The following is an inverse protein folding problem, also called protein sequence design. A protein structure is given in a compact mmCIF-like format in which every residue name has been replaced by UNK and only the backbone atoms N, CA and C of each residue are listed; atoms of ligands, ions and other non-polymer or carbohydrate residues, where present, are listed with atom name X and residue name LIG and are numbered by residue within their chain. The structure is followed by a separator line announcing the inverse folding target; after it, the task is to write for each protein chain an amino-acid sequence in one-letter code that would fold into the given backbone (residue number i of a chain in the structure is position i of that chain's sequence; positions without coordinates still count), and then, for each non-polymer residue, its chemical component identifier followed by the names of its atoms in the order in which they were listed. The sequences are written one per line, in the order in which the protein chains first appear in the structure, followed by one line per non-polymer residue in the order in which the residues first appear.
data_IF_295033547551
#
_entry.id   IF_295033547551
#
_cell.length_a   1.000
_cell.length_b   1.000
_cell.length_c   1.000
_cell.angle_alpha   90.00
_cell.angle_beta   90.00
_cell.angle_gamma   90.00
#
_symmetry.space_group_name_H-M   'P 1'
#
loop_
_entity.id
_entity.type
_entity.pdbx_description
1 polymer ?
#
# COMPACT_ATOMS: atom_id res chain seq x y z
N UNK A 1 16.09 13.15 -17.94
CA UNK A 1 15.96 13.29 -16.51
C UNK A 1 14.78 13.77 -15.98
N UNK A 2 13.14 14.00 -15.48
CA UNK A 2 12.54 14.71 -14.93
C UNK A 2 13.15 14.98 -13.80
N UNK A 3 13.02 15.98 -13.04
CA UNK A 3 13.47 16.09 -11.72
C UNK A 3 12.44 15.65 -11.24
N UNK A 4 12.38 14.38 -10.00
CA UNK A 4 11.67 13.99 -8.85
C UNK A 4 11.04 15.43 -8.08
N UNK A 5 9.91 15.57 -8.26
CA UNK A 5 9.47 16.88 -7.93
C UNK A 5 9.49 17.18 -6.12
N UNK A 6 10.00 15.81 -5.70
CA UNK A 6 10.06 15.78 -4.04
C UNK A 6 11.51 16.70 -3.95
N UNK A 7 10.97 17.46 -2.71
CA UNK A 7 12.07 18.56 -2.39
C UNK A 7 13.37 17.51 -1.94
N UNK A 8 14.81 17.82 -1.96
CA UNK A 8 15.26 16.65 -1.91
C UNK A 8 15.65 16.72 -0.39
N UNK A 9 15.82 18.01 -0.11
CA UNK A 9 15.88 18.13 1.53
C UNK A 9 15.16 17.46 2.55
N UNK A 10 14.29 16.75 2.01
CA UNK A 10 13.16 15.84 2.67
C UNK A 10 13.23 14.08 2.28
N UNK A 11 13.89 13.98 0.96
CA UNK A 11 14.20 12.62 0.51
C UNK A 11 14.58 11.93 1.95
N UNK A 12 14.04 10.42 1.97
CA UNK A 12 14.26 9.96 2.63
C UNK A 12 15.61 9.05 2.02
N UNK A 13 16.87 8.39 2.10
CA UNK A 13 17.87 8.07 1.61
C UNK A 13 17.54 6.65 0.89
N UNK A 14 16.33 5.71 1.56
CA UNK A 14 16.18 4.24 1.72
C UNK A 14 14.34 4.40 0.87
N UNK A 15 14.39 4.82 -0.29
CA UNK A 15 13.27 5.13 -1.14
C UNK A 15 13.12 4.03 -2.39
N UNK A 16 13.89 2.90 -2.28
CA UNK A 16 13.97 1.87 -3.46
C UNK A 16 13.26 0.57 -3.01
N UNK A 17 12.21 -0.02 -3.36
CA UNK A 17 11.51 -1.17 -3.02
C UNK A 17 11.96 -2.48 -2.72
N UNK A 18 13.43 -2.66 -3.20
CA UNK A 18 14.29 -3.33 -2.76
C UNK A 18 15.68 -3.13 -1.66
N UNK A 19 15.40 -1.87 -1.43
CA UNK A 19 16.49 -1.47 -0.22
C UNK A 19 16.48 -2.23 1.32
N UNK A 20 17.53 -2.12 1.27
CA UNK A 20 17.33 -2.95 3.07
C UNK A 20 16.53 -3.10 4.31
N UNK A 21 16.29 -4.29 5.01
CA UNK A 21 15.59 -4.05 5.61
C UNK A 21 16.40 -4.52 7.37
N UNK A 22 15.86 -4.46 8.46
CA UNK A 22 13.98 -4.17 8.96
C UNK A 22 13.53 -3.23 7.96
N UNK A 23 12.02 -2.95 7.62
CA UNK A 23 11.61 -1.71 7.97
C UNK A 23 9.99 -1.94 8.35
N UNK A 24 9.36 -0.25 8.81
CA UNK A 24 8.12 0.05 9.67
C UNK A 24 7.23 0.83 8.20
N UNK A 25 6.24 0.15 7.80
CA UNK A 25 5.21 0.37 7.16
C UNK A 25 4.11 1.18 7.61
N UNK A 26 4.02 2.11 7.40
CA UNK A 26 2.62 3.17 7.93
C UNK A 26 1.62 2.77 7.30
N UNK A 27 1.15 1.77 8.01
CA UNK A 27 -0.59 1.42 7.40
C UNK A 27 -1.61 2.50 7.10
N UNK A 28 -1.74 2.93 6.03
CA UNK A 28 -3.02 3.82 5.16
C UNK A 28 -2.24 5.02 5.88
N UNK A 29 -1.27 5.11 6.38
CA UNK A 29 -0.47 6.69 7.04
C UNK A 29 -0.71 6.96 8.31
N UNK A 30 -0.87 7.89 9.28
CA UNK A 30 -0.87 7.96 10.32
C UNK A 30 -1.00 9.68 10.81
N UNK A 31 -1.50 9.71 12.13
CA UNK A 31 -2.08 10.55 12.88
C UNK A 31 -3.35 11.94 12.08
N UNK A 32 -4.30 11.03 11.31
CA UNK A 32 -4.89 11.58 10.56
C UNK A 32 -6.17 10.25 9.95
N UNK A 33 -7.34 10.55 9.68
CA UNK A 33 -7.72 9.52 8.49
C UNK A 33 -7.42 8.69 7.76
N UNK A 34 -7.45 7.51 7.71
CA UNK A 34 -6.95 6.31 6.76
C UNK A 34 -6.61 7.05 5.29
N UNK A 35 -5.84 6.50 4.55
CA UNK A 35 -5.60 6.54 3.21
C UNK A 35 -5.96 7.83 2.58
N UNK A 36 -5.68 9.24 3.52
CA UNK A 36 -5.62 10.57 3.27
C UNK A 36 -4.44 11.36 2.93
N UNK A 37 -4.36 12.16 2.28
CA UNK A 37 -2.98 12.52 1.58
C UNK A 37 -2.65 13.58 3.14
N UNK A 38 -3.40 13.48 4.39
CA UNK A 38 -3.05 14.32 5.50
C UNK A 38 -2.09 13.35 6.27
N UNK A 39 -3.09 11.76 6.98
CA UNK A 39 -2.06 10.57 7.39
C UNK A 39 -1.11 10.30 6.69
N UNK A 40 -0.96 10.22 5.07
CA UNK A 40 0.12 9.63 4.08
C UNK A 40 1.36 10.35 3.93
N UNK A 41 1.06 12.00 4.56
CA UNK A 41 2.03 13.05 4.25
C UNK A 41 2.47 13.51 5.90
N UNK A 42 1.89 12.60 7.00
CA UNK A 42 2.25 12.94 8.09
C UNK A 42 3.16 12.11 8.53
N UNK A 43 2.95 10.08 7.94
CA UNK A 43 3.67 9.52 7.86
C UNK A 43 5.26 10.07 7.89
N UNK A 44 5.22 10.11 6.50
CA UNK A 44 6.80 10.75 5.60
C UNK A 44 7.50 11.62 6.17
N UNK A 45 6.48 12.35 7.11
CA UNK A 45 6.70 13.93 7.38
C UNK A 45 7.73 13.15 9.44
N UNK A 46 6.98 12.31 9.43
CA UNK A 46 7.73 11.27 10.83
C UNK A 46 8.89 10.37 10.66
N UNK A 47 9.13 10.35 9.15
CA UNK A 47 10.20 9.67 8.80
C UNK A 47 9.74 7.82 8.19
N UNK A 48 8.73 8.42 7.90
CA UNK A 48 8.26 6.38 7.99
C UNK A 48 9.21 6.34 6.29
N UNK A 49 9.59 5.15 6.12
CA UNK A 49 10.41 4.42 5.49
C UNK A 49 9.70 3.76 3.83
N UNK A 50 8.53 3.36 4.52
CA UNK A 50 7.59 2.80 3.43
C UNK A 50 6.23 3.18 4.11
N UNK A 51 4.94 3.42 3.68
CA UNK A 51 3.74 3.87 3.69
C UNK A 51 2.88 2.69 2.89
N UNK A 52 1.72 2.48 3.32
CA UNK A 52 0.49 1.49 2.72
C UNK A 52 -0.29 2.35 2.37
N UNK A 53 -1.17 2.58 1.14
CA UNK A 53 -2.56 2.75 1.24
C UNK A 53 -3.51 2.03 -0.31
N UNK A 54 -4.49 1.82 0.43
CA UNK A 54 -5.53 0.81 -1.17
C UNK A 54 -5.93 2.15 -2.12
N UNK A 55 -6.18 1.39 -3.05
CA UNK A 55 -6.97 1.61 -4.08
C UNK A 55 -7.48 1.47 -5.03
N UNK A 56 -9.07 1.92 -5.50
CA UNK A 56 -9.57 1.38 -6.36
C UNK A 56 -9.91 2.17 -7.67
N UNK A 57 -10.72 1.44 -8.28
CA UNK A 57 -11.33 1.60 -9.81
C UNK A 57 -12.48 3.02 -9.39
N UNK A 58 -12.75 3.90 -9.60
CA UNK A 58 -13.95 4.28 -9.89
C UNK A 58 -14.77 3.81 -11.02
N UNK A 59 -16.25 4.22 -11.23
CA UNK A 59 -17.27 3.63 -12.21
C UNK A 59 -16.65 4.50 -13.91
N UNK A 60 -16.26 5.57 -13.24
CA UNK A 60 -15.54 6.54 -14.94
C UNK A 60 -14.00 6.20 -14.88
N UNK A 61 -13.46 5.00 -14.15
CA UNK A 61 -12.03 4.59 -14.51
C UNK A 61 -10.68 5.65 -13.47
N UNK A 62 -11.57 6.36 -12.47
CA UNK A 62 -10.23 7.09 -11.72
C UNK A 62 -9.64 5.92 -10.43
N UNK A 63 -8.73 6.74 -10.34
CA UNK A 63 -7.89 5.73 -9.14
C UNK A 63 -7.85 6.48 -7.99
N UNK A 64 -8.83 5.94 -6.78
CA UNK A 64 -8.55 6.65 -5.80
C UNK A 64 -8.59 5.96 -4.76
N UNK A 65 -7.73 6.66 -3.50
CA UNK A 65 -7.61 5.80 -1.94
C UNK A 65 -8.71 6.16 -1.35
N UNK A 66 -8.70 4.86 -0.87
CA UNK A 66 -10.00 4.51 -0.43
C UNK A 66 -9.90 2.71 0.23
N UNK A 67 -9.41 2.84 1.73
CA UNK A 67 -9.64 1.07 2.14
C UNK A 67 -11.19 0.33 2.10
N UNK A 68 -12.51 0.25 2.70
CA UNK A 68 -13.64 -0.12 2.28
C UNK A 68 -13.71 0.33 0.82
N UNK A 69 -14.25 -1.47 0.08
CA UNK A 69 -15.53 -0.88 -1.00
C UNK A 69 -16.65 -0.09 -0.94
N UNK A 70 -17.31 -0.32 0.48
CA UNK A 70 -18.70 0.64 1.33
C UNK A 70 -17.58 1.86 1.79
N UNK A 71 -18.65 2.84 1.32
CA UNK A 71 -18.67 4.25 1.92
C UNK A 71 -18.86 4.44 2.88
N UNK A 72 -19.81 3.85 3.57
CA UNK A 72 -20.60 4.46 4.99
C UNK A 72 -20.06 4.71 6.28
N UNK A 73 -18.61 3.80 6.31
CA UNK A 73 -17.78 3.92 7.56
C UNK A 73 -16.60 5.20 7.14
N UNK A 74 -16.09 5.73 6.10
CA UNK A 74 -15.20 6.25 5.48
C UNK A 74 -16.10 7.63 5.32
N UNK A 75 -17.18 7.88 4.54
CA UNK A 75 -17.23 9.17 4.56
C UNK A 75 -18.91 9.28 4.38
N UNK A 76 -19.52 10.36 4.29
CA UNK A 76 -21.25 10.48 4.66
C UNK A 76 -21.74 10.08 3.28
N UNK A 77 -21.37 9.09 2.23
CA UNK A 77 -21.77 8.60 1.36
C UNK A 77 -22.04 7.28 1.64
N UNK A 78 -23.21 6.38 0.86
CA UNK A 78 -23.69 5.00 0.85
C UNK A 78 -23.37 4.26 -0.48
N UNK A 79 -22.98 2.82 -0.31
CA UNK A 79 -22.99 2.31 -1.46
C UNK A 79 -21.11 2.29 -1.38
N UNK A 80 -20.91 1.62 -3.09
CA UNK A 80 -19.58 0.88 -3.18
C UNK A 80 -18.74 1.94 -4.02
N UNK A 81 -17.34 2.37 -3.52
CA UNK A 81 -16.60 3.53 -4.00
C UNK A 81 -16.21 3.21 -5.44
N UNK A 82 -16.33 1.90 -6.19
CA UNK A 82 -16.41 1.61 -7.93
C UNK A 82 -17.92 1.40 -8.52
N UNK A 83 -18.97 2.10 -7.67
CA UNK A 83 -20.47 2.17 -8.34
C UNK A 83 -20.38 4.12 -8.11
N UNK A 84 -19.48 4.53 -8.38
CA UNK A 84 -19.51 6.04 -8.68
C UNK A 84 -18.24 6.21 -9.18
N UNK A 85 -19.07 7.85 -9.77
CA UNK A 85 -17.89 8.06 -10.43
C UNK A 85 -17.25 9.82 -9.55
N UNK A 86 -16.15 9.61 -10.00
CA UNK A 86 -15.06 10.46 -9.59
C UNK A 86 -15.41 11.61 -8.60
N UNK A 87 -16.41 12.30 -10.04
CA UNK A 87 -17.43 14.05 -9.14
C UNK A 87 -18.31 13.40 -8.36
N UNK A 88 -18.99 12.26 -8.19
CA UNK A 88 -19.78 12.14 -7.15
C UNK A 88 -18.80 11.55 -6.30
N UNK A 89 -18.09 11.39 -6.46
CA UNK A 89 -16.99 11.04 -4.66
C UNK A 89 -16.53 12.18 -4.20
N UNK A 90 -16.06 12.70 -4.94
CA UNK A 90 -15.92 14.71 -4.60
C UNK A 90 -17.08 15.38 -3.57
N UNK A 91 -18.51 15.05 -3.79
CA UNK A 91 -19.18 15.71 -3.04
C UNK A 91 -19.56 15.52 -1.70
N UNK A 92 -18.49 13.95 -1.62
CA UNK A 92 -18.17 13.34 0.16
C UNK A 92 -17.48 13.66 0.94
N UNK A 93 -17.63 13.75 2.18
CA UNK A 93 -16.93 14.20 3.25
C UNK A 93 -16.30 12.90 3.71
N UNK A 94 -15.22 12.82 3.67
CA UNK A 94 -14.18 11.71 4.03
C UNK A 94 -13.39 12.24 5.37
N UNK A 95 -13.59 12.96 6.24
CA UNK A 95 -12.91 13.52 7.09
C UNK A 95 -14.00 13.59 8.21
N UNK A 96 -14.97 14.22 8.20
CA UNK A 96 -16.18 14.10 9.43
C UNK A 96 -16.08 13.02 10.45
N UNK A 97 -16.46 12.05 9.62
CA UNK A 97 -16.77 10.76 10.53
C UNK A 97 -15.07 10.00 11.39
N UNK A 98 -14.04 10.91 11.07
CA UNK A 98 -12.60 10.78 11.88
C UNK A 98 -12.70 11.57 12.93
N UNK A 99 -12.99 12.99 12.62
CA UNK A 99 -12.86 13.81 13.76
C UNK A 99 -12.90 15.03 13.16
N UNK A 100 -14.13 16.09 13.98
CA UNK A 100 -14.84 17.17 13.33
C UNK A 100 -13.73 18.03 12.82
N UNK A 101 -12.47 18.32 12.79
CA UNK A 101 -11.26 18.92 12.40
C UNK A 101 -10.70 19.05 10.55
N UNK A 102 -11.53 17.32 10.63
CA UNK A 102 -11.09 17.01 8.84
C UNK A 102 -12.56 17.06 8.31
N UNK A 103 -13.28 18.09 8.63
CA UNK A 103 -14.74 17.90 7.78
C UNK A 103 -14.27 18.57 6.59
N UNK A 104 -14.89 18.15 5.21
CA UNK A 104 -14.86 18.58 4.38
C UNK A 104 -13.22 18.18 3.54
N UNK A 105 -12.67 17.07 4.11
CA UNK A 105 -11.92 16.14 3.45
C UNK A 105 -12.43 15.73 2.13
N UNK A 106 -11.84 15.67 1.18
CA UNK A 106 -11.90 14.80 -0.40
C UNK A 106 -11.11 13.80 -0.08
N UNK A 107 -11.82 12.80 -1.12
CA UNK A 107 -11.21 11.38 -1.30
C UNK A 107 -9.65 11.65 -2.12
N UNK A 108 -8.77 11.29 -1.81
CA UNK A 108 -7.44 11.52 -2.82
C UNK A 108 -7.35 10.35 -4.19
N UNK A 109 -6.87 11.00 -5.24
CA UNK A 109 -6.94 9.98 -6.24
C UNK A 109 -5.32 9.31 -5.89
N UNK A 110 -4.77 8.31 -7.08
CA UNK A 110 -3.74 8.18 -6.93
C UNK A 110 -2.42 9.21 -7.67
N UNK A 111 -3.10 10.16 -7.92
CA UNK A 111 -2.30 11.02 -9.02
C UNK A 111 -1.84 12.30 -7.73
N UNK A 112 -2.88 12.20 -6.73
CA UNK A 112 -2.77 13.68 -5.77
C UNK A 112 -1.48 12.63 -4.87
N UNK A 113 -1.51 11.91 -4.73
CA UNK A 113 -0.56 10.90 -3.41
C UNK A 113 0.85 10.91 -4.12
N UNK A 114 0.63 10.49 -5.57
CA UNK A 114 1.95 10.65 -6.24
C UNK A 114 2.63 12.10 -6.23
N UNK A 115 2.03 12.72 -6.65
CA UNK A 115 2.19 14.23 -7.03
C UNK A 115 3.22 14.95 -5.56
N UNK A 116 2.31 14.21 -4.46
CA UNK A 116 2.65 14.59 -3.22
C UNK A 116 4.11 14.20 -2.52
N UNK A 117 4.15 12.75 -2.81
CA UNK A 117 5.05 11.74 -2.30
C UNK A 117 5.65 11.13 -2.76
N UNK A 118 5.77 10.66 -4.63
CA UNK A 118 6.70 10.40 -5.10
C UNK A 118 8.43 9.96 -4.50
N UNK A 119 8.98 9.31 -4.43
CA UNK A 119 10.43 8.95 -4.44
C UNK A 119 11.13 9.69 -2.94
N UNK A 120 9.66 10.28 -1.68
CA UNK A 120 10.16 10.23 -0.66
C UNK A 120 9.76 9.12 0.44
N UNK A 121 9.10 7.77 -0.30
CA UNK A 121 8.79 6.72 0.77
C UNK A 121 8.74 5.68 -0.31
N UNK A 122 9.44 4.63 0.27
CA UNK A 122 8.41 3.37 -0.52
C UNK A 122 6.97 3.19 -0.57
N UNK A 123 6.32 3.04 -1.35
CA UNK A 123 4.81 2.68 -0.99
C UNK A 123 4.70 1.15 -1.94
N UNK A 124 3.95 0.75 -0.74
CA UNK A 124 2.45 -0.36 -0.96
C UNK A 124 1.57 -0.05 -1.30
N UNK A 125 1.22 0.03 -3.00
CA UNK A 125 0.23 0.43 -3.68
C UNK A 125 -1.18 -1.15 -3.24
N UNK A 126 -1.70 -0.95 -2.34
CA UNK A 126 -2.27 -1.81 -2.18
C UNK A 126 -3.90 -2.07 -3.33
N UNK A 127 -3.88 -2.31 -4.36
CA UNK A 127 -4.92 -2.64 -5.64
C UNK A 127 -5.81 -3.59 -5.29
N UNK A 128 -6.58 -2.83 -4.87
CA UNK A 128 -8.24 -3.30 -4.51
C UNK A 128 -9.20 -4.33 -5.27
N UNK A 129 -10.35 -4.90 -5.56
CA UNK A 129 -10.59 -5.91 -6.29
C UNK A 129 -12.71 -6.36 -5.55
N UNK A 130 -13.62 -5.34 -6.29
CA UNK A 130 -14.42 -6.37 -6.28
C UNK A 130 -14.31 -7.64 -5.80
N UNK A 131 -15.11 -8.23 -4.17
CA UNK A 131 -15.10 -9.25 -3.89
C UNK A 131 -15.76 -10.66 -5.15
N UNK A 132 -14.80 -11.56 -5.16
CA UNK A 132 -15.19 -12.91 -6.38
C UNK A 132 -14.54 -11.96 -7.57
N UNK A 133 -14.32 -10.89 -8.05
CA UNK A 133 -13.26 -10.48 -9.17
C UNK A 133 -12.91 -11.37 -9.88
N UNK A 134 -12.54 -12.22 -10.75
CA UNK A 134 -12.02 -12.96 -11.50
C UNK A 134 -10.92 -12.31 -12.84
N UNK A 135 -11.12 -11.21 -13.03
CA UNK A 135 -10.73 -10.03 -13.83
C UNK A 135 -9.64 -8.81 -13.34
N UNK A 136 -9.44 -7.94 -14.23
CA UNK A 136 -9.34 -6.19 -13.41
C UNK A 136 -9.31 -5.65 -14.43
N UNK A 137 -9.87 -4.51 -14.65
CA UNK A 137 -9.71 -3.42 -15.87
C UNK A 137 -8.54 -2.97 -16.47
N UNK A 138 -8.19 -3.86 -17.84
CA UNK A 138 -6.79 -3.38 -18.16
C UNK A 138 -6.47 -1.92 -18.14
N UNK A 139 -7.65 -1.01 -18.52
CA UNK A 139 -7.27 0.47 -18.89
C UNK A 139 -6.73 1.04 -17.30
N UNK A 140 -7.29 0.49 -16.26
CA UNK A 140 -7.10 0.78 -14.74
C UNK A 140 -5.34 0.86 -14.76
N UNK A 141 -5.05 -0.65 -14.60
CA UNK A 141 -3.60 -1.07 -14.63
C UNK A 141 -2.89 0.08 -15.37
N UNK A 142 -3.12 0.41 -16.61
CA UNK A 142 -2.38 1.10 -17.87
C UNK A 142 -2.18 2.67 -17.37
N UNK A 143 -3.30 2.62 -16.44
CA UNK A 143 -3.41 4.06 -15.57
C UNK A 143 -2.43 4.13 -14.71
N UNK A 144 -2.43 3.47 -13.83
CA UNK A 144 -1.83 3.02 -12.32
C UNK A 144 -0.26 3.17 -13.12
N UNK A 145 0.15 2.34 -13.73
CA UNK A 145 1.79 2.44 -14.47
C UNK A 145 2.17 3.90 -15.09
N UNK A 146 1.28 4.48 -16.29
CA UNK A 146 1.47 5.82 -16.54
C UNK A 146 1.54 7.11 -15.34
N UNK A 147 0.62 6.87 -14.28
CA UNK A 147 1.06 8.16 -13.37
C UNK A 147 2.16 7.42 -12.58
N UNK A 148 2.62 5.92 -12.27
CA UNK A 148 3.89 5.59 -11.63
C UNK A 148 5.23 6.09 -12.45
N UNK A 149 4.95 6.43 -14.06
CA UNK A 149 6.40 6.63 -15.21
C UNK A 149 6.00 8.09 -14.87
N UNK A 150 4.51 9.14 -15.04
CA UNK A 150 4.75 10.19 -14.94
C UNK A 150 5.64 10.85 -13.56
N UNK A 151 5.41 10.00 -12.91
CA UNK A 151 6.08 10.63 -11.46
C UNK A 151 8.06 9.96 -11.15
N UNK A 152 8.09 9.37 -11.83
CA UNK A 152 9.39 8.61 -12.11
C UNK A 152 9.67 7.78 -10.99
N UNK A 153 8.90 7.05 -10.40
CA UNK A 153 8.64 6.43 -9.23
C UNK A 153 8.60 4.52 -8.86
N UNK A 154 8.77 4.28 -10.45
CA UNK A 154 8.57 2.31 -10.17
C UNK A 154 9.73 2.18 -9.22
N UNK A 155 10.50 2.57 -8.97
CA UNK A 155 11.60 1.70 -8.00
C UNK A 155 11.13 2.02 -6.39
N UNK A 156 10.18 3.11 -6.30
CA UNK A 156 9.38 3.16 -5.40
C UNK A 156 8.46 3.34 -4.87
N UNK A 157 8.05 2.03 -5.80
CA UNK A 157 6.86 1.31 -5.25
C UNK A 157 6.79 -0.21 -5.41
N UNK A 158 6.01 -0.58 -4.42
CA UNK A 158 5.39 -2.20 -5.32
C UNK A 158 4.06 -2.35 -5.10
N UNK A 159 3.45 -3.29 -5.94
CA UNK A 159 1.89 -3.78 -6.05
C UNK A 159 1.84 -4.72 -5.05
N UNK A 160 0.47 -4.40 -4.16
CA UNK A 160 0.76 -5.54 -3.29
C UNK A 160 -1.04 -5.49 -3.93
N UNK A 161 -1.06 -7.31 -3.87
CA UNK A 161 -2.74 -8.12 -4.35
C UNK A 161 -2.84 -8.98 -3.56
N UNK A 162 -4.41 -9.61 -3.22
CA UNK A 162 -4.72 -10.70 -3.14
C UNK A 162 -5.70 -11.58 -4.17
N UNK A 163 -5.63 -10.96 -5.66
CA UNK A 163 -6.22 -11.25 -6.57
C UNK A 163 -5.25 -11.35 -7.78
N UNK A 164 -5.27 -13.16 -8.21
CA UNK A 164 -4.54 -13.13 -8.86
C UNK A 164 -4.28 -13.22 -10.53
N UNK A 165 -5.30 -12.41 -11.10
CA UNK A 165 -6.09 -11.42 -12.16
C UNK A 165 -4.85 -10.00 -12.31
N UNK A 166 -5.03 -9.72 -11.24
CA UNK A 166 -4.07 -8.38 -10.80
C UNK A 166 -2.88 -8.78 -10.58
N UNK A 167 -2.43 -9.66 -10.36
CA UNK A 167 -0.55 -10.06 -10.09
C UNK A 167 -0.20 -10.08 -11.56
N UNK A 168 -0.69 -11.14 -12.46
CA UNK A 168 -0.44 -11.65 -13.55
C UNK A 168 -0.65 -10.49 -14.70
N UNK A 169 -1.51 -9.56 -14.44
CA UNK A 169 -1.49 -8.01 -15.25
C UNK A 169 -0.42 -7.43 -14.82
N UNK A 170 -0.07 -7.12 -13.75
CA UNK A 170 1.57 -6.47 -13.56
C UNK A 170 2.23 -7.13 -13.70
N UNK A 171 2.54 -8.34 -13.66
CA UNK A 171 3.75 -9.15 -14.23
C UNK A 171 3.77 -8.98 -15.87
N UNK A 172 2.55 -8.79 -16.65
CA UNK A 172 2.78 -8.70 -18.02
C UNK A 172 3.14 -7.48 -18.22
N UNK A 173 2.40 -6.41 -17.92
CA UNK A 173 2.93 -4.92 -18.06
C UNK A 173 3.64 -4.02 -17.79
N UNK A 174 4.11 -4.70 -16.20
CA UNK A 174 5.26 -3.68 -15.83
C UNK A 174 5.95 -4.63 -15.06
N UNK A 175 6.68 -6.04 -15.18
CA UNK A 175 7.93 -6.84 -14.84
C UNK A 175 8.91 -6.42 -13.73
N UNK A 176 9.10 -5.10 -13.85
CA UNK A 176 10.00 -4.18 -13.45
C UNK A 176 9.75 -3.69 -12.25
N UNK A 177 8.46 -3.28 -12.29
CA UNK A 177 7.92 -2.73 -10.86
C UNK A 177 7.30 -3.98 -9.94
N UNK A 178 8.27 -3.72 -8.57
CA UNK A 178 8.12 -4.63 -7.39
C UNK A 178 6.45 -5.49 -7.33
N UNK A 179 6.66 -6.97 -6.89
CA UNK A 179 5.11 -7.28 -6.42
C UNK A 179 5.15 -8.04 -5.25
N UNK A 180 3.95 -7.98 -4.37
CA UNK A 180 3.85 -8.25 -3.28
C UNK A 180 2.22 -9.37 -3.09
N UNK A 181 2.16 -10.47 -2.87
CA UNK A 181 1.35 -11.24 -2.74
C UNK A 181 0.63 -11.11 -1.34
N UNK A 182 -0.45 -10.59 -1.72
CA UNK A 182 -1.78 -10.15 -0.63
C UNK A 182 -2.53 -11.55 -0.07
N UNK A 183 -2.70 -11.93 1.14
CA UNK A 183 -3.65 -12.43 1.29
C UNK A 183 -4.66 -12.41 0.70
N UNK A 184 -5.33 -13.40 -0.14
CA UNK A 184 -6.57 -13.77 -1.02
C UNK A 184 -7.29 -14.31 -0.04
N UNK A 185 -8.12 -15.19 -0.84
CA UNK A 185 -9.28 -16.70 -0.38
C UNK A 185 -7.65 -17.60 0.09
N UNK A 186 -6.59 -17.61 -0.08
CA UNK A 186 -5.85 -18.58 -0.04
C UNK A 186 -4.36 -18.24 0.76
N UNK A 187 -4.60 -18.03 1.91
CA UNK A 187 -3.28 -17.43 2.86
C UNK A 187 -2.23 -18.57 2.85
N UNK A 188 -2.62 -19.80 3.08
CA UNK A 188 -1.34 -20.91 2.78
C UNK A 188 -0.70 -20.99 1.85
N UNK A 189 -0.61 -20.15 0.53
CA UNK A 189 -0.85 -20.62 -0.72
C UNK A 189 0.28 -19.14 -1.78
N UNK A 190 0.56 -18.76 -0.20
CA UNK A 190 1.30 -17.11 -0.92
C UNK A 190 3.08 -17.54 -1.19
N UNK A 191 3.30 -18.78 -0.99
CA UNK A 191 4.76 -18.48 -1.68
C UNK A 191 4.84 -19.21 -2.86
N UNK A 192 3.42 -20.20 -3.47
CA UNK A 192 3.38 -20.35 -4.73
C UNK A 192 3.19 -19.45 -5.41
N UNK A 193 1.63 -18.85 -4.86
CA UNK A 193 1.48 -17.93 -6.00
C UNK A 193 2.83 -16.63 -6.11
N UNK A 194 3.62 -16.08 -5.35
CA UNK A 194 4.74 -15.23 -5.13
C UNK A 194 5.67 -16.17 -6.33
N UNK A 195 5.95 -16.99 -6.43
CA UNK A 195 6.96 -17.93 -7.29
C UNK A 195 5.90 -17.78 -8.85
N UNK A 196 4.92 -18.08 -9.10
CA UNK A 196 4.01 -18.28 -9.81
C UNK A 196 4.09 -16.95 -10.63
N UNK A 197 3.79 -15.35 -10.25
CA UNK A 197 3.53 -14.56 -10.46
C UNK A 197 5.02 -13.65 -10.51
N UNK A 198 6.09 -14.32 -10.09
CA UNK A 198 7.42 -13.19 -10.01
C UNK A 198 7.19 -12.35 -9.22
N UNK A 199 6.13 -12.32 -8.04
CA UNK A 199 6.28 -11.43 -6.65
C UNK A 199 7.73 -11.91 -6.22
N UNK A 200 8.46 -10.60 -5.49
CA UNK A 200 9.55 -10.39 -4.34
C UNK A 200 9.39 -10.64 -3.48
N UNK A 201 7.64 -10.42 -2.90
CA UNK A 201 7.20 -9.97 -1.54
C UNK A 201 6.30 -11.12 -1.26
N UNK A 202 5.80 -11.30 -0.24
CA UNK A 202 4.37 -11.73 0.71
C UNK A 202 3.74 -10.97 1.58
N UNK A 203 2.77 -10.24 1.50
CA UNK A 203 2.38 -10.17 3.06
C UNK A 203 1.66 -11.36 4.09
N UNK A 204 1.76 -11.55 5.20
CA UNK A 204 1.89 -12.75 5.93
C UNK A 204 0.79 -11.51 6.59
N UNK A 205 0.04 -12.38 7.77
CA UNK A 205 -1.23 -12.12 8.47
C UNK A 205 -0.84 -12.27 10.19
N UNK A 206 -0.74 -11.41 10.62
CA UNK A 206 -0.64 -12.31 12.51
C UNK A 206 -1.77 -13.28 13.03
N UNK A 207 -1.18 -14.43 13.23
CA UNK A 207 -2.04 -14.87 14.07
C UNK A 207 -2.57 -15.92 12.65
N UNK A 208 -2.24 -16.02 11.60
CA UNK A 208 -2.60 -16.91 10.50
C UNK A 208 -1.86 -17.17 9.27
N UNK A 209 -0.47 -17.11 9.82
CA UNK A 209 1.04 -17.29 9.31
C UNK A 209 1.78 -17.86 10.52
N UNK A 210 2.23 -19.18 10.04
CA UNK A 210 3.36 -19.80 10.76
C UNK A 210 4.56 -19.47 10.32
N UNK A 211 5.77 -20.16 11.23
CA UNK A 211 7.34 -20.74 10.62
C UNK A 211 7.23 -20.94 9.86
N UNK A 212 6.91 -22.20 9.42
CA UNK A 212 7.03 -22.71 8.57
C UNK A 212 7.08 -22.13 6.53
N UNK A 213 5.80 -21.08 6.69
CA UNK A 213 5.70 -20.23 5.75
C UNK A 213 6.68 -18.76 5.88
N UNK A 214 7.03 -18.92 6.68
CA UNK A 214 8.47 -17.62 6.98
C UNK A 214 9.84 -18.35 6.30
N UNK A 215 9.91 -19.23 6.87
CA UNK A 215 10.59 -20.29 6.45
C UNK A 215 10.69 -20.94 4.87
N UNK A 216 10.05 -21.02 4.38
CA UNK A 216 10.03 -21.42 3.10
C UNK A 216 9.88 -19.99 2.01
N UNK A 217 9.08 -19.09 2.81
CA UNK A 217 9.29 -17.60 1.60
C UNK A 217 11.03 -17.01 1.45
N UNK A 218 11.56 -17.46 3.21
CA UNK A 218 13.15 -17.21 2.83
C UNK A 218 13.62 -17.89 1.83
N UNK A 219 13.73 -19.66 2.30
CA UNK A 219 14.25 -20.44 1.25
C UNK A 219 14.26 -20.04 0.10
N UNK A 220 12.92 -19.53 -0.69
CA UNK A 220 13.06 -18.97 -1.62
C UNK A 220 13.37 -17.38 -2.10
N UNK A 221 13.81 -16.93 -1.45
CA UNK A 221 14.63 -15.32 -1.51
C UNK A 221 13.08 -14.48 -1.69
N UNK A 222 11.98 -14.98 -1.20
CA UNK A 222 11.35 -13.82 -1.21
C UNK A 222 10.88 -13.47 0.55
N UNK A 223 11.04 -11.85 0.26
CA UNK A 223 10.61 -10.86 1.28
C UNK A 223 9.51 -10.99 1.93
N UNK A 224 9.60 -10.95 3.60
CA UNK A 224 8.32 -11.31 4.23
C UNK A 224 7.88 -9.87 4.68
N UNK A 225 6.45 -9.35 4.32
CA UNK A 225 5.80 -8.33 5.21
C UNK A 225 5.00 -8.93 6.30
N UNK A 226 4.64 -8.25 7.07
CA UNK A 226 3.61 -8.71 8.19
C UNK A 226 2.50 -7.56 8.34
N UNK A 227 1.24 -7.68 8.46
CA UNK A 227 -0.22 -7.23 8.65
C UNK A 227 -0.17 -7.70 10.15
N UNK A 228 -0.53 -7.41 11.35
CA UNK A 228 0.19 -6.44 11.52
C UNK A 228 1.03 -5.94 13.39
N UNK A 229 1.92 -5.31 13.17
CA UNK A 229 1.62 -5.43 15.00
C UNK A 229 1.95 -3.63 14.99
N UNK A 230 1.55 -3.62 16.56
CA UNK A 230 1.25 -1.65 17.28
C UNK A 230 2.08 -1.95 17.91
N UNK A 231 2.39 -3.15 18.28
CA UNK A 231 3.45 -3.07 20.05
C UNK A 231 4.93 -3.53 19.84
N UNK A 232 6.13 -2.80 20.37
CA UNK A 232 7.15 -2.49 20.02
C UNK A 232 7.68 -3.57 20.08
N UNK A 233 7.57 -4.57 21.42
CA UNK A 233 7.90 -6.10 21.80
C UNK A 233 7.86 -7.08 20.46
N UNK A 234 5.88 -6.88 20.25
CA UNK A 234 5.62 -8.35 19.63
C UNK A 234 6.35 -7.79 17.78
N UNK A 235 6.83 -6.49 17.63
CA UNK A 235 7.34 -6.21 16.44
C UNK A 235 8.70 -6.81 16.55
N UNK A 236 9.48 -6.71 17.83
CA UNK A 236 11.03 -7.05 17.58
C UNK A 236 10.76 -8.57 17.17
N UNK A 237 9.73 -9.02 18.23
CA UNK A 237 10.09 -10.67 17.78
C UNK A 237 9.73 -11.05 16.35
N UNK A 238 8.83 -10.44 15.61
CA UNK A 238 8.60 -10.51 14.43
C UNK A 238 10.01 -10.46 13.23
N UNK A 239 10.24 -9.53 13.82
CA UNK A 239 11.31 -9.04 12.92
C UNK A 239 12.76 -9.98 13.25
N UNK A 240 12.97 -10.80 14.40
CA UNK A 240 13.79 -11.80 15.02
C UNK A 240 13.64 -12.84 14.03
N UNK A 241 12.27 -13.10 14.07
CA UNK A 241 12.09 -14.12 13.70
C UNK A 241 11.95 -14.51 11.60
N UNK A 242 12.78 -13.48 11.22
CA UNK A 242 13.05 -12.76 9.79
C UNK A 242 12.30 -12.44 8.70
N UNK A 243 10.95 -11.58 9.43
CA UNK A 243 10.37 -10.53 8.54
C UNK A 243 10.82 -9.28 8.43
N UNK A 244 10.59 -9.00 7.38
CA UNK A 244 11.32 -7.86 6.74
C UNK A 244 10.36 -6.82 6.51
N UNK A 245 9.35 -6.58 7.17
CA UNK A 245 8.72 -4.95 7.44
C UNK A 245 7.24 -5.47 7.99
N UNK A 246 7.11 -4.06 8.92
CA UNK A 246 6.41 -4.32 9.89
C UNK A 246 5.24 -3.87 9.06
N UNK A 247 4.07 -3.38 8.99
CA UNK A 247 2.78 -2.84 8.84
C UNK A 247 2.01 -2.26 10.13
N UNK A 248 1.96 -1.16 10.48
CA UNK A 248 1.73 -0.98 11.78
C UNK A 248 0.56 0.69 11.78
N UNK A 249 -0.41 0.44 12.43
CA UNK A 249 -1.14 1.85 12.67
C UNK A 249 -0.15 3.08 13.61
N UNK A 250 0.39 2.33 14.56
CA UNK A 250 1.62 2.69 15.89
C UNK A 250 2.97 3.06 14.99
N UNK A 251 3.05 4.11 13.96
CA UNK A 251 4.34 4.54 13.54
C UNK A 251 5.64 4.68 14.00
N UNK A 252 4.91 6.37 15.02
CA UNK A 252 5.75 6.62 16.17
C UNK A 252 6.32 6.05 17.11
N UNK A 253 5.59 5.11 17.47
CA UNK A 253 5.31 4.10 18.71
C UNK A 253 6.92 2.88 17.93
N UNK A 254 6.67 2.68 17.30
CA UNK A 254 7.16 1.72 16.80
C UNK A 254 8.86 1.96 16.18
N UNK A 255 8.55 3.78 15.88
CA UNK A 255 9.53 4.06 14.98
C UNK A 255 11.37 3.62 15.41
N UNK A 256 11.44 3.62 16.36
CA UNK A 256 12.93 3.35 17.21
C UNK A 256 13.37 1.93 16.81
N UNK A 257 12.64 0.85 16.27
CA UNK A 257 13.35 -0.32 15.65
C UNK A 257 14.15 -0.30 14.56
N UNK A 258 13.70 0.61 13.65
CA UNK A 258 14.61 0.68 12.46
C UNK A 258 15.53 1.59 12.13
N UNK A 259 15.44 2.72 13.05
CA UNK A 259 16.23 4.05 12.91
C UNK A 259 17.36 3.64 13.89
N UNK A 260 18.77 3.64 12.96
CA UNK A 260 19.93 3.10 13.48
C UNK A 260 20.45 4.21 13.75
#
# INVERSE_FOLDING_TARGET
MKDCIADPSRTVSLTDAAMPYPRLCAHRGFGGPENSLVSLASAVDLGAEEIEFDIWVTRDGEIVACHDADLERLSTGTGKVYEHTYAQLLELDFGIKYAPEYAGLRIPTLEDILQKLACRAVMNIHIKTPKGAVDYPRAAMEKIIALIDKYDCRRHVYFMCGNDAVLAMAQEMAPDICRCVGAGTEPNNMVERALRYGCKKIQLFKGKSDMAQIEKALANGIICNLYRSDEPDEAQQFLDMGIHTILTNEYSRLSHLTKK
#
